data_IF_198438724984
#
_entry.id   IF_198438724984
#
_cell.length_a   1.000
_cell.length_b   1.000
_cell.length_c   1.000
_cell.angle_alpha   90.00
_cell.angle_beta   90.00
_cell.angle_gamma   90.00
#
_symmetry.space_group_name_H-M   'P 1'
#
loop_
_entity.id
_entity.type
_entity.pdbx_description
1 polymer ?
#
# COMPACT_ATOMS: atom_id res chain seq x y z
N UNK A 1 -7.22 4.95 20.22
CA UNK A 1 -6.92 3.83 19.21
C UNK A 1 -7.04 4.50 17.58
N UNK A 2 -6.15 4.62 17.19
CA UNK A 2 -5.80 5.34 15.50
C UNK A 2 -6.86 4.40 14.58
N UNK A 3 -7.72 4.72 13.73
CA UNK A 3 -8.38 3.98 12.74
C UNK A 3 -7.77 4.51 11.52
N UNK A 4 -7.91 3.45 10.63
CA UNK A 4 -7.84 3.86 8.76
C UNK A 4 -8.73 4.01 8.56
N UNK A 5 -9.07 5.14 7.74
CA UNK A 5 -10.13 5.54 7.21
C UNK A 5 -10.52 5.68 5.90
N UNK A 6 -9.11 5.39 5.20
CA UNK A 6 -8.60 5.51 3.61
C UNK A 6 -7.92 4.88 3.39
N UNK A 7 -7.42 3.57 2.36
CA UNK A 7 -6.50 3.38 1.75
C UNK A 7 -6.24 3.40 0.26
N UNK A 8 -5.22 3.82 -0.80
CA UNK A 8 -5.04 4.13 -2.03
C UNK A 8 -3.98 3.67 -2.17
N UNK A 9 -4.21 2.38 -3.26
CA UNK A 9 -2.96 2.25 -3.75
C UNK A 9 -3.12 2.46 -5.64
N UNK A 10 -1.53 2.35 -5.30
CA UNK A 10 -1.39 3.59 -7.23
C UNK A 10 -0.83 2.78 -7.97
N UNK A 11 -0.96 2.35 -9.46
CA UNK A 11 0.27 1.21 -9.79
C UNK A 11 1.49 0.34 -9.84
N UNK A 12 0.03 -1.03 -8.65
CA UNK A 12 1.04 -1.95 -8.65
C UNK A 12 0.65 -3.00 -9.15
N UNK A 13 1.44 -3.89 -9.48
CA UNK A 13 1.43 -5.06 -10.60
C UNK A 13 1.78 -6.23 -9.79
N UNK A 14 0.82 -7.57 -10.19
CA UNK A 14 0.98 -8.90 -9.11
C UNK A 14 0.85 -9.59 -9.90
N UNK A 15 1.15 -10.89 -9.72
CA UNK A 15 0.99 -11.89 -10.25
C UNK A 15 1.29 -12.20 -11.58
N UNK A 16 2.48 -11.76 -11.77
CA UNK A 16 3.58 -12.13 -13.24
C UNK A 16 2.95 -11.22 -14.06
N UNK A 17 2.20 -9.89 -13.47
CA UNK A 17 2.15 -8.99 -14.35
C UNK A 17 0.86 -9.33 -15.11
N UNK A 18 0.05 -10.30 -14.50
CA UNK A 18 -1.30 -10.74 -14.75
C UNK A 18 -2.33 -9.77 -13.92
N UNK A 19 -1.95 -9.06 -13.20
CA UNK A 19 -2.99 -8.18 -12.48
C UNK A 19 -2.35 -6.82 -12.34
N UNK A 20 -3.14 -5.48 -12.62
CA UNK A 20 -2.82 -4.44 -12.34
C UNK A 20 -3.51 -3.66 -11.16
N UNK A 21 -3.25 -2.99 -10.33
CA UNK A 21 -4.46 -2.21 -9.26
C UNK A 21 -3.52 -1.23 -10.38
N UNK A 22 -4.25 -0.01 -11.22
CA UNK A 22 -3.55 1.64 -11.25
C UNK A 22 -3.48 2.48 -10.68
N UNK A 23 -4.89 2.26 -10.03
CA UNK A 23 -5.31 3.42 -8.66
C UNK A 23 -6.62 2.89 -8.47
N UNK A 24 -6.65 2.49 -6.61
CA UNK A 24 -7.91 1.83 -5.98
C UNK A 24 -8.05 2.62 -4.70
N UNK A 25 -9.30 3.17 -4.73
CA UNK A 25 -9.36 4.04 -2.94
C UNK A 25 -10.48 2.97 -2.55
N UNK A 26 -10.06 2.43 -1.76
CA UNK A 26 -10.50 1.81 -0.51
C UNK A 26 -11.07 3.24 0.45
N UNK A 27 -12.24 3.20 0.58
CA UNK A 27 -12.81 4.00 1.43
C UNK A 27 -14.04 3.64 2.51
N UNK A 28 -13.15 3.70 3.52
CA UNK A 28 -13.76 2.98 5.20
C UNK A 28 -14.61 4.27 5.90
N UNK A 29 -14.51 5.05 5.57
CA UNK A 29 -15.41 6.29 6.06
C UNK A 29 -16.96 6.31 6.49
N UNK A 30 -17.39 6.53 7.22
CA UNK A 30 -18.86 6.39 7.94
C UNK A 30 -19.36 8.03 7.24
N UNK A 31 -20.33 8.26 6.05
CA UNK A 31 -20.69 9.24 5.82
C UNK A 31 -21.10 10.03 6.64
N UNK A 32 -22.00 10.17 8.01
CA UNK A 32 -22.95 10.22 8.32
C UNK A 32 -21.79 11.68 9.49
N UNK A 33 -20.48 10.88 9.85
CA UNK A 33 -19.86 11.52 10.66
C UNK A 33 -18.34 11.47 10.44
N UNK A 34 -17.99 11.20 9.42
CA UNK A 34 -16.84 10.83 9.04
C UNK A 34 -15.56 10.12 9.55
N UNK A 35 -16.46 9.49 10.60
CA UNK A 35 -15.54 8.76 11.19
C UNK A 35 -14.87 7.15 10.48
N UNK A 36 -14.06 6.91 11.00
CA UNK A 36 -14.04 5.34 10.41
C UNK A 36 -15.01 4.14 10.60
N UNK A 37 -15.40 3.52 9.88
CA UNK A 37 -16.13 2.33 9.98
C UNK A 37 -15.46 0.83 10.21
N UNK A 38 -15.70 -0.17 10.84
CA UNK A 38 -15.38 -1.65 11.10
C UNK A 38 -15.57 -1.75 9.87
N UNK A 39 -14.69 -2.85 8.83
CA UNK A 39 -14.67 -3.14 7.01
C UNK A 39 -14.54 -4.61 7.61
N UNK A 40 -15.23 -5.22 6.80
CA UNK A 40 -14.86 -6.95 6.51
C UNK A 40 -14.54 -6.63 4.65
N UNK A 41 -13.19 -7.28 4.69
CA UNK A 41 -13.21 -6.90 3.48
C UNK A 41 -13.45 -8.27 2.81
N UNK A 42 -14.10 -8.62 2.13
CA UNK A 42 -14.28 -10.36 1.28
C UNK A 42 -13.61 -10.69 -0.35
N UNK A 43 -12.65 -11.48 -0.01
CA UNK A 43 -12.57 -11.49 -1.98
C UNK A 43 -12.44 -13.00 -2.09
N UNK A 44 -12.89 -12.93 -3.22
CA UNK A 44 -12.74 -14.22 -3.72
C UNK A 44 -11.18 -15.11 -3.80
N UNK A 45 -10.95 -16.05 -3.58
CA UNK A 45 -9.78 -17.10 -3.45
C UNK A 45 -9.01 -16.80 -5.18
N UNK A 46 -7.61 -16.33 -4.69
CA UNK A 46 -7.30 -15.86 -5.69
C UNK A 46 -7.56 -14.27 -6.43
N UNK A 47 -8.21 -13.70 -5.52
CA UNK A 47 -8.54 -12.48 -5.37
C UNK A 47 -7.48 -11.20 -4.90
N UNK A 48 -6.40 -11.45 -4.60
CA UNK A 48 -5.26 -10.98 -4.26
C UNK A 48 -5.48 -10.50 -2.43
N UNK A 49 -6.27 -10.95 -1.36
CA UNK A 49 -6.46 -10.61 -0.22
C UNK A 49 -4.62 -10.77 0.83
N UNK A 50 -4.03 -11.64 0.24
CA UNK A 50 -2.75 -11.40 1.16
C UNK A 50 -1.87 -10.67 0.51
N UNK A 51 -1.58 -9.93 -0.54
CA UNK A 51 -1.33 -9.12 -1.61
C UNK A 51 -2.04 -7.59 -0.90
N UNK A 52 -3.35 -7.97 -0.72
CA UNK A 52 -3.96 -6.20 -0.22
C UNK A 52 -3.20 -6.04 1.20
N UNK A 53 -3.15 -7.18 1.92
CA UNK A 53 -2.93 -6.39 3.16
C UNK A 53 -1.53 -6.58 3.45
N UNK A 54 -0.62 -7.04 2.89
CA UNK A 54 0.52 -6.80 2.81
C UNK A 54 0.94 -5.86 2.34
N UNK A 55 0.17 -5.15 1.40
CA UNK A 55 0.57 -3.35 0.74
C UNK A 55 0.48 -3.01 1.94
N UNK A 56 -1.25 -3.00 2.76
CA UNK A 56 -1.77 -1.87 3.95
C UNK A 56 -0.71 -2.01 4.98
N UNK A 57 0.00 -2.89 5.04
CA UNK A 57 1.59 -3.09 5.88
C UNK A 57 2.74 -2.35 5.76
N UNK A 58 2.71 -2.07 4.83
CA UNK A 58 4.19 -1.08 4.11
C UNK A 58 4.25 0.12 4.73
N UNK A 59 3.48 1.10 4.55
CA UNK A 59 3.28 2.48 4.96
C UNK A 59 3.55 2.50 6.70
N UNK A 60 3.44 0.88 7.29
CA UNK A 60 3.03 1.23 8.83
C UNK A 60 4.57 0.44 9.05
N UNK A 61 5.14 -1.03 8.69
CA UNK A 61 6.21 -1.38 8.69
C UNK A 61 6.72 -1.98 7.54
N UNK A 62 7.73 -1.08 6.94
CA UNK A 62 8.07 -0.81 5.44
C UNK A 62 9.05 -3.09 6.00
N UNK A 63 9.11 -3.20 4.46
CA UNK A 63 9.53 -4.73 4.06
C UNK A 63 8.61 -5.93 5.15
N UNK A 64 7.02 -5.52 5.61
CA UNK A 64 7.03 -6.48 6.41
C UNK A 64 6.94 -7.69 5.67
N UNK A 65 6.57 -8.78 6.14
CA UNK A 65 6.04 -10.36 5.24
C UNK A 65 5.33 -10.59 6.25
N UNK A 66 3.93 -11.07 5.18
CA UNK A 66 2.99 -11.92 5.22
C UNK A 66 3.42 -13.42 4.68
N UNK A 67 2.69 -14.24 5.43
CA UNK A 67 3.08 -15.59 5.90
C UNK A 67 4.55 -16.11 5.33
N UNK A 68 5.21 -15.34 5.68
CA UNK A 68 6.35 -15.90 5.29
C UNK A 68 7.15 -15.07 3.90
N UNK A 69 6.33 -14.51 2.84
CA UNK A 69 6.65 -14.15 1.70
C UNK A 69 6.83 -12.36 1.89
N UNK A 70 8.01 -11.99 1.51
CA UNK A 70 8.40 -10.47 0.81
C UNK A 70 7.75 -9.88 -0.56
N UNK A 71 7.59 -8.77 0.09
CA UNK A 71 7.26 -8.06 -1.08
C UNK A 71 8.03 -7.86 -2.52
N UNK A 72 9.03 -8.08 -2.47
CA UNK A 72 9.51 -8.45 -3.67
C UNK A 72 8.68 -9.56 -4.69
N UNK A 73 8.38 -10.38 -4.16
CA UNK A 73 7.87 -11.63 -4.71
C UNK A 73 6.89 -11.34 -5.77
N UNK A 74 6.21 -10.40 -5.04
CA UNK A 74 4.87 -9.76 -6.05
C UNK A 74 5.48 -9.16 -6.42
N UNK A 75 5.90 -7.81 -6.60
CA UNK A 75 6.89 -6.56 -7.66
C UNK A 75 7.25 -7.36 -8.79
N UNK A 76 6.60 -6.66 -9.64
CA UNK A 76 7.21 -6.93 -11.17
C UNK A 76 7.71 -5.73 -11.59
N UNK A 77 9.09 -5.66 -12.53
CA UNK A 77 9.59 -4.69 -12.65
C UNK A 77 8.24 -3.85 -13.17
N UNK A 78 7.98 -2.63 -12.43
CA UNK A 78 7.73 -1.20 -12.77
C UNK A 78 8.88 -0.35 -13.31
N UNK A 79 8.06 0.01 -14.38
CA UNK A 79 8.88 1.61 -14.73
C UNK A 79 8.57 2.75 -13.97
N UNK A 80 7.35 2.88 -13.53
CA UNK A 80 7.01 4.27 -12.37
C UNK A 80 7.44 3.89 -11.00
N UNK A 81 6.46 4.48 -10.05
CA UNK A 81 6.89 4.32 -8.75
C UNK A 81 5.25 3.58 -8.18
N UNK A 82 5.64 2.73 -7.86
CA UNK A 82 4.04 2.33 -7.44
C UNK A 82 3.84 2.85 -5.44
N UNK A 83 1.89 3.34 -5.04
CA UNK A 83 2.34 4.17 -3.90
C UNK A 83 1.07 3.38 -3.13
N UNK A 84 1.48 3.39 -1.92
CA UNK A 84 0.35 3.17 -1.00
C UNK A 84 0.20 3.90 0.04
N UNK A 85 -1.19 4.66 0.61
CA UNK A 85 -1.59 5.71 1.66
C UNK A 85 -2.83 4.81 2.03
N UNK A 86 -2.30 5.45 3.34
CA UNK A 86 -3.41 5.29 4.26
C UNK A 86 -3.61 6.81 4.91
N UNK A 87 -4.79 6.72 5.13
CA UNK A 87 -5.78 8.03 5.71
C UNK A 87 -5.83 7.23 6.91
N UNK A 88 -5.54 7.97 8.48
CA UNK A 88 -5.94 7.36 9.68
C UNK A 88 -6.70 8.61 10.34
N UNK A 89 -7.62 8.28 11.15
CA UNK A 89 -8.25 9.13 11.72
C UNK A 89 -7.90 9.01 13.49
N UNK A 90 -7.44 9.87 14.34
CA UNK A 90 -6.97 9.79 15.56
C UNK A 90 -8.78 9.59 15.95
N UNK A 91 -8.32 8.97 17.52
CA UNK A 91 -9.28 8.84 17.99
C UNK A 91 -9.58 9.93 19.23
N UNK A 92 -10.93 10.55 19.57
CA UNK A 92 -11.50 11.69 20.16
C UNK A 92 -11.06 13.21 19.04
N UNK A 93 -10.51 13.11 18.51
CA UNK A 93 -10.35 14.19 17.12
C UNK A 93 -10.72 14.31 16.17
N UNK A 94 -10.80 15.28 15.02
CA UNK A 94 -11.13 14.85 13.78
C UNK A 94 -9.86 15.23 12.81
N UNK A 95 -8.95 15.03 13.74
CA UNK A 95 -7.68 15.20 12.88
C UNK A 95 -7.31 13.87 11.73
N UNK A 96 -6.97 13.98 11.03
CA UNK A 96 -6.30 13.26 10.20
C UNK A 96 -4.56 12.94 9.85
N UNK A 97 -4.27 11.73 9.53
CA UNK A 97 -3.09 11.24 9.89
C UNK A 97 -2.73 10.45 8.29
N UNK A 98 -2.12 11.32 7.05
CA UNK A 98 -1.41 10.46 6.12
C UNK A 98 -0.36 9.74 6.47
N UNK A 99 -0.19 8.17 5.81
CA UNK A 99 1.07 7.79 6.44
C UNK A 99 1.21 7.13 4.64
N UNK A 100 2.61 6.97 4.48
CA UNK A 100 2.56 6.47 2.67
C UNK A 100 3.87 5.69 2.34
N UNK A 101 4.02 5.32 1.67
CA UNK A 101 5.73 4.45 0.85
C UNK A 101 5.29 4.84 -0.46
N UNK A 102 6.19 5.04 -0.90
CA UNK A 102 6.64 4.96 -2.56
C UNK A 102 7.53 3.38 -2.61
N UNK A 103 6.99 2.61 -3.94
CA UNK A 103 8.00 2.05 -3.83
C UNK A 103 9.05 1.79 -5.34
N UNK A 104 9.89 1.76 -5.67
CA UNK A 104 10.38 1.46 -7.10
C UNK A 104 11.59 0.54 -7.27
N UNK A 105 11.08 -0.23 -8.65
CA UNK A 105 12.33 -1.51 -8.51
C UNK A 105 13.08 -1.05 -9.47
N UNK A 106 14.44 -1.10 -8.91
CA UNK A 106 16.08 -0.91 -9.33
C UNK A 106 16.24 -2.27 -9.98
N UNK A 107 17.28 -2.13 -11.12
CA UNK A 107 17.75 -2.94 -11.40
C UNK A 107 19.23 -3.08 -10.33
N UNK A 108 19.01 -4.57 -9.85
CA UNK A 108 20.42 -5.26 -8.78
C UNK A 108 21.69 -5.24 -9.43
N UNK A 109 22.29 -4.49 -9.46
CA UNK A 109 23.66 -4.36 -9.65
C UNK A 109 24.25 -5.88 -9.37
N UNK A 110 24.02 -7.41 -9.71
CA UNK A 110 24.08 -8.67 -9.44
C UNK A 110 25.86 -8.37 -9.25
N UNK A 111 26.81 -8.54 -8.28
CA UNK A 111 28.14 -8.90 -7.86
C UNK A 111 28.11 -10.36 -9.14
N UNK A 112 29.39 -9.93 -9.61
CA UNK A 112 29.54 -10.75 -10.99
C UNK A 112 29.89 -12.73 -9.90
N UNK A 113 28.60 -13.67 -10.72
CA UNK A 113 28.68 -14.76 -10.33
C UNK A 113 27.36 -15.44 -10.15
N UNK A 114 26.49 -14.71 -10.34
CA UNK A 114 25.41 -15.70 -10.01
C UNK A 114 23.89 -15.10 -11.43
N UNK A 115 23.42 -16.01 -11.87
CA UNK A 115 22.14 -15.63 -13.19
C UNK A 115 21.49 -15.71 -11.98
N UNK A 116 21.05 -14.74 -11.70
CA UNK A 116 19.55 -14.18 -11.07
C UNK A 116 19.32 -12.50 -11.15
N UNK A 117 19.29 -11.81 -11.83
CA UNK A 117 18.54 -10.44 -11.96
C UNK A 117 17.39 -10.62 -10.83
N UNK A 118 17.94 -9.98 -9.38
CA UNK A 118 17.02 -9.56 -8.30
C UNK A 118 16.84 -8.38 -8.62
N UNK A 119 15.14 -8.75 -8.37
CA UNK A 119 14.88 -6.66 -8.05
C UNK A 119 15.26 -6.54 -6.68
N UNK A 120 15.77 -5.30 -6.71
CA UNK A 120 15.45 -4.43 -5.72
C UNK A 120 14.46 -3.50 -5.61
N UNK A 121 13.70 -3.63 -4.20
CA UNK A 121 13.29 -2.33 -4.36
C UNK A 121 13.69 -1.48 -3.05
N UNK A 122 13.40 0.03 -3.74
CA UNK A 122 13.74 1.21 -3.06
C UNK A 122 12.31 1.98 -2.53
N UNK A 123 12.71 2.01 -1.09
CA UNK A 123 11.36 2.21 0.16
C UNK A 123 11.58 3.73 0.44
N UNK A 124 10.48 4.44 0.26
CA UNK A 124 10.48 5.84 0.43
C UNK A 124 9.26 5.83 1.60
N UNK A 125 9.29 6.45 2.85
CA UNK A 125 7.99 6.36 3.41
C UNK A 125 8.16 8.11 3.89
N UNK A 126 6.99 8.45 3.96
CA UNK A 126 5.96 9.71 4.45
C UNK A 126 5.40 9.50 5.34
N UNK A 127 4.95 10.43 6.19
CA UNK A 127 3.68 11.01 7.01
C UNK A 127 3.37 12.42 6.70
N UNK A 128 2.06 12.87 6.70
CA UNK A 128 1.56 14.25 7.01
C UNK A 128 0.53 14.09 7.65
N UNK A 129 0.10 16.03 7.97
CA UNK A 129 -0.89 16.04 8.68
C UNK A 129 -2.09 16.40 7.75
N UNK A 130 -2.77 15.92 7.37
CA UNK A 130 -3.81 16.15 6.23
C UNK A 130 -5.20 16.77 6.79
N UNK A 131 -5.51 17.53 6.23
CA UNK A 131 -6.39 18.58 7.01
C UNK A 131 -7.50 18.19 6.48
N UNK A 132 -7.90 17.68 5.34
CA UNK A 132 -8.95 16.74 4.82
C UNK A 132 -10.20 17.61 4.31
N UNK A 133 -9.97 18.42 4.21
CA UNK A 133 -11.24 19.20 3.23
C UNK A 133 -11.31 18.45 1.93
N UNK A 134 -11.06 17.50 1.39
CA UNK A 134 -10.59 17.00 0.04
C UNK A 134 -10.86 15.29 0.40
N UNK A 135 -12.35 14.85 -0.41
CA UNK A 135 -12.35 13.65 -0.14
C UNK A 135 -11.05 12.64 -1.31
N UNK A 136 -10.81 13.05 -2.36
CA UNK A 136 -9.51 13.04 -3.09
C UNK A 136 -8.29 12.93 -2.32
N UNK A 137 -7.49 12.15 -2.74
CA UNK A 137 -5.76 12.57 -2.82
C UNK A 137 -5.65 12.55 -4.09
N UNK A 138 -5.41 13.95 -4.04
CA UNK A 138 -5.55 14.34 -5.25
C UNK A 138 -3.93 14.95 -5.60
#
# INVERSE_FOLDING_TARGET
MPKIRKVRIVNFEYNDGKRLIADELYNFANRDNDDALNVLINLANGGGKSVLVQLMMQPIIPKAKVAGRRIESFFKKISDHCFVLLEWIKDNSKEKLMTGIAMASSEASTAEGEEGRGIAIKFYTFFANYSGYTTNYD
#
